data_IF_111685420619
#
_entry.id   IF_111685420619
#
_cell.length_a   1.000
_cell.length_b   1.000
_cell.length_c   1.000
_cell.angle_alpha   90.00
_cell.angle_beta   90.00
_cell.angle_gamma   90.00
#
_symmetry.space_group_name_H-M   'P 1'
#
loop_
_entity.id
_entity.type
_entity.pdbx_description
1 polymer ?
#
# COMPACT_ATOMS: atom_id res chain seq x y z
N UNK A 1 18.11 2.65 20.55
CA UNK A 1 17.47 3.88 20.81
C UNK A 1 17.54 4.98 19.99
N UNK A 2 18.29 5.34 19.09
CA UNK A 2 18.40 6.62 18.35
C UNK A 2 18.36 5.96 17.27
N UNK A 3 18.34 4.50 16.52
CA UNK A 3 17.70 3.74 15.15
C UNK A 3 16.42 4.05 15.21
N UNK A 4 15.53 3.29 16.14
CA UNK A 4 13.93 3.79 16.49
C UNK A 4 13.80 5.16 16.05
N UNK A 5 14.22 6.18 17.27
CA UNK A 5 13.93 7.13 16.20
C UNK A 5 14.03 7.94 15.18
N UNK A 6 15.29 7.55 14.53
CA UNK A 6 15.50 7.74 12.89
C UNK A 6 13.76 7.53 12.04
N UNK A 7 14.14 5.74 12.61
CA UNK A 7 12.97 5.27 11.69
C UNK A 7 11.51 6.05 11.81
N UNK A 8 10.94 6.02 12.81
CA UNK A 8 10.26 6.85 13.11
C UNK A 8 9.97 8.05 12.18
N UNK A 9 10.75 8.93 12.02
CA UNK A 9 11.27 10.12 11.75
C UNK A 9 11.03 9.90 10.14
N UNK A 10 11.40 9.14 9.43
CA UNK A 10 11.52 8.42 8.38
C UNK A 10 10.43 7.82 7.88
N UNK A 11 9.42 7.53 8.56
CA UNK A 11 8.06 7.02 8.63
C UNK A 11 7.21 8.07 7.90
N UNK A 12 7.34 9.12 9.04
CA UNK A 12 6.51 10.29 8.95
C UNK A 12 6.00 10.93 7.29
N UNK A 13 7.25 10.79 6.95
CA UNK A 13 6.92 11.19 4.84
C UNK A 13 6.24 10.23 4.21
N UNK A 14 6.52 8.85 4.38
CA UNK A 14 6.39 7.78 3.67
C UNK A 14 4.47 7.56 4.26
N UNK A 15 4.32 7.49 5.72
CA UNK A 15 2.87 7.75 5.65
C UNK A 15 1.90 9.00 4.93
N UNK A 16 3.03 10.24 5.35
CA UNK A 16 2.04 11.30 4.52
C UNK A 16 1.90 11.02 3.19
N UNK A 17 2.84 10.27 2.40
CA UNK A 17 2.38 10.16 1.22
C UNK A 17 1.33 8.83 1.12
N UNK A 18 1.76 7.95 1.45
CA UNK A 18 0.89 7.07 1.23
C UNK A 18 -1.05 7.03 1.82
N UNK A 19 -0.78 8.21 2.46
CA UNK A 19 -2.40 8.99 2.67
C UNK A 19 -2.62 10.06 1.64
N UNK A 20 -1.44 10.52 0.92
CA UNK A 20 -1.75 11.61 0.26
C UNK A 20 -2.08 10.62 -1.35
N UNK A 21 -1.49 9.41 -1.61
CA UNK A 21 -1.66 8.52 -2.43
C UNK A 21 -3.35 7.73 -2.46
N UNK A 22 -3.77 7.61 -1.35
CA UNK A 22 -5.09 7.22 -1.19
C UNK A 22 -6.14 8.04 -1.38
N UNK A 23 -5.88 9.53 -0.70
CA UNK A 23 -6.69 10.32 -1.35
C UNK A 23 -6.66 11.07 -2.74
N UNK A 24 -5.69 11.07 -3.80
CA UNK A 24 -5.37 11.93 -4.52
C UNK A 24 -5.41 10.27 -5.65
N UNK A 25 -5.30 9.38 -5.49
CA UNK A 25 -5.06 7.97 -6.55
C UNK A 25 -4.33 8.59 -8.20
N UNK A 26 -5.54 9.11 -8.57
CA UNK A 26 -5.41 9.51 -10.19
C UNK A 26 -4.00 10.16 -10.12
N UNK A 27 -3.64 11.04 -9.48
CA UNK A 27 -2.77 12.34 -9.71
C UNK A 27 -1.60 11.70 -8.94
N UNK A 28 -1.50 10.57 -8.03
CA UNK A 28 -0.45 10.06 -7.69
C UNK A 28 0.42 8.59 -8.60
N UNK A 29 -0.95 8.02 -9.19
CA UNK A 29 -0.61 7.32 -10.82
C UNK A 29 0.05 7.80 -11.87
N UNK A 30 -0.35 8.99 -12.07
CA UNK A 30 0.30 9.76 -13.00
C UNK A 30 1.56 10.33 -12.69
N UNK A 31 1.86 10.61 -11.35
CA UNK A 31 3.08 11.13 -10.48
C UNK A 31 4.76 10.69 -11.41
N UNK A 32 5.25 11.74 -11.83
CA UNK A 32 6.30 11.49 -12.62
C UNK A 32 6.48 10.41 -13.87
N UNK A 33 4.75 10.27 -14.51
CA UNK A 33 4.81 9.42 -15.52
C UNK A 33 4.06 10.45 -16.91
N UNK A 34 3.56 11.60 -16.62
CA UNK A 34 2.28 12.95 -17.09
C UNK A 34 3.62 13.21 -18.22
N UNK A 35 5.04 13.14 -18.27
CA UNK A 35 5.93 13.77 -18.98
C UNK A 35 5.52 13.03 -20.51
N UNK A 36 5.73 11.42 -20.63
CA UNK A 36 5.62 10.72 -21.18
C UNK A 36 4.58 10.77 -22.70
N UNK A 37 3.03 11.60 -21.97
CA UNK A 37 2.32 11.65 -22.86
C UNK A 37 2.06 12.84 -23.50
N UNK A 38 1.24 12.95 -24.90
CA UNK A 38 1.08 14.11 -25.59
C UNK A 38 -0.43 14.81 -25.06
N UNK A 39 -1.15 14.14 -24.59
CA UNK A 39 -2.37 14.53 -23.99
C UNK A 39 -2.39 14.19 -22.33
N UNK A 40 -3.45 14.61 -22.21
CA UNK A 40 -3.87 14.34 -20.29
C UNK A 40 -4.30 12.98 -20.54
N UNK A 41 -3.35 11.84 -19.76
CA UNK A 41 -3.81 10.70 -19.70
C UNK A 41 -4.78 10.17 -18.57
N UNK A 42 -6.18 9.67 -18.93
CA UNK A 42 -7.36 9.46 -17.87
C UNK A 42 -6.64 8.13 -17.54
N UNK A 43 -7.06 7.94 -16.47
CA UNK A 43 -6.62 6.37 -15.37
C UNK A 43 -7.86 5.63 -14.96
N UNK A 44 -7.59 4.55 -15.56
CA UNK A 44 -8.68 3.49 -15.34
C UNK A 44 -9.32 3.19 -13.91
N UNK A 45 -10.54 2.92 -13.64
CA UNK A 45 -11.04 2.61 -12.27
C UNK A 45 -10.31 1.75 -11.62
N UNK A 46 -9.85 0.81 -12.18
CA UNK A 46 -9.43 -0.35 -11.21
C UNK A 46 -7.76 -0.24 -11.05
N UNK A 47 -6.63 0.90 -11.93
CA UNK A 47 -5.89 1.14 -11.59
C UNK A 47 -6.10 2.04 -10.27
N UNK A 48 -6.61 3.28 -10.36
CA UNK A 48 -7.90 3.75 -9.14
C UNK A 48 -7.92 3.16 -7.45
N UNK A 49 -8.74 1.51 -7.80
CA UNK A 49 -9.27 1.00 -7.08
C UNK A 49 -8.03 0.68 -6.52
N UNK A 50 -7.15 -0.04 -6.91
CA UNK A 50 -5.75 -0.60 -6.86
C UNK A 50 -4.46 -0.04 -5.97
N UNK A 51 -4.57 1.49 -6.37
CA UNK A 51 -3.74 2.11 -5.79
C UNK A 51 -4.72 2.40 -4.47
N UNK A 52 -5.80 2.94 -4.20
CA UNK A 52 -6.29 2.93 -2.69
C UNK A 52 -6.08 1.71 -2.00
N UNK A 53 -6.08 0.31 -2.66
CA UNK A 53 -6.07 -0.63 -2.28
C UNK A 53 -4.62 -1.09 -1.16
N UNK A 54 -3.74 -0.71 -2.51
CA UNK A 54 -2.12 -0.72 -1.90
C UNK A 54 -1.34 0.23 -1.11
N UNK A 55 -2.40 1.27 -0.97
CA UNK A 55 -1.55 2.43 -0.26
C UNK A 55 -2.26 1.69 1.28
N UNK A 56 -3.76 1.59 1.39
CA UNK A 56 -4.12 1.07 2.73
C UNK A 56 -3.65 -0.13 3.15
N UNK A 57 -3.23 -1.15 1.82
CA UNK A 57 -3.03 -2.07 2.73
C UNK A 57 -1.23 -2.05 3.61
N UNK A 58 -0.65 -1.10 2.45
CA UNK A 58 0.89 -0.66 2.92
C UNK A 58 0.38 -0.43 4.73
N UNK A 59 -0.48 0.71 4.56
CA UNK A 59 -0.54 1.72 5.72
C UNK A 59 -0.64 0.78 7.11
N UNK A 60 -1.55 -0.18 7.09
CA UNK A 60 -2.44 -1.40 7.97
C UNK A 60 -0.92 -2.50 8.18
N UNK A 61 -0.88 -3.06 6.88
CA UNK A 61 0.56 -4.10 6.54
C UNK A 61 1.49 -3.85 7.59
N UNK A 62 2.48 -2.87 6.78
CA UNK A 62 4.06 -2.25 7.08
C UNK A 62 3.72 -2.59 9.06
N UNK A 63 3.14 -1.87 9.37
CA UNK A 63 2.90 -1.88 11.20
C UNK A 63 2.03 -3.60 11.68
N UNK A 64 1.68 -4.18 11.20
CA UNK A 64 1.25 -5.44 11.60
C UNK A 64 2.40 -6.39 11.48
N UNK A 65 3.32 -6.43 9.80
CA UNK A 65 3.75 -6.73 9.48
C UNK A 65 5.50 -6.66 10.71
N UNK A 66 5.69 -5.56 10.95
CA UNK A 66 6.73 -5.03 12.06
C UNK A 66 6.31 -5.90 13.98
N UNK A 67 5.28 -5.47 14.29
CA UNK A 67 4.56 -5.90 15.24
C UNK A 67 4.89 -8.22 15.32
N UNK A 68 4.62 -8.37 14.45
CA UNK A 68 4.55 -9.90 13.86
C UNK A 68 5.97 -10.10 13.76
N UNK A 69 6.76 -9.57 13.49
CA UNK A 69 8.34 -9.83 13.32
C UNK A 69 8.93 -9.59 15.26
N UNK A 70 8.63 -8.89 15.29
CA UNK A 70 9.40 -8.44 17.03
C UNK A 70 8.83 -9.39 17.84
N UNK A 71 7.23 -9.97 18.01
CA UNK A 71 6.88 -10.90 19.08
C UNK A 71 7.30 -12.52 18.17
N UNK A 72 8.50 -12.59 19.15
CA UNK A 72 9.40 -14.34 19.59
C UNK A 72 8.13 -14.83 19.93
N UNK A 73 7.06 -15.14 19.31
CA UNK A 73 6.14 -16.06 20.05
C UNK A 73 5.44 -17.33 19.24
N UNK A 74 6.39 -18.30 19.27
CA UNK A 74 6.08 -19.68 17.83
C UNK A 74 4.67 -18.92 17.26
N UNK A 75 3.37 -19.35 17.41
CA UNK A 75 2.23 -19.09 16.49
C UNK A 75 2.44 -18.19 15.96
N UNK A 76 3.14 -16.72 16.49
CA UNK A 76 2.94 -15.37 15.00
C UNK A 76 3.38 -15.96 13.85
N UNK A 77 4.50 -16.55 13.38
CA UNK A 77 5.24 -16.86 12.17
C UNK A 77 4.14 -17.24 11.13
N UNK A 78 3.12 -17.89 11.55
CA UNK A 78 2.00 -18.01 10.86
C UNK A 78 1.22 -16.83 10.07
N UNK A 79 1.34 -15.61 11.28
CA UNK A 79 0.84 -14.28 10.81
C UNK A 79 1.37 -13.78 9.23
N UNK A 80 2.48 -13.96 9.55
CA UNK A 80 3.03 -13.18 7.99
C UNK A 80 2.88 -14.21 6.99
N UNK A 81 2.17 -15.18 7.15
CA UNK A 81 1.65 -16.10 6.32
C UNK A 81 -0.01 -15.79 5.83
N UNK A 82 -0.42 -15.14 6.67
CA UNK A 82 -1.71 -14.55 6.75
C UNK A 82 -1.90 -13.91 5.35
N UNK A 83 -0.62 -12.49 6.10
CA UNK A 83 -0.62 -11.26 5.21
C UNK A 83 -0.58 -11.20 3.51
N UNK A 84 0.23 -12.27 3.06
CA UNK A 84 -0.04 -12.36 1.45
C UNK A 84 -1.24 -12.86 1.18
N UNK A 85 -1.74 -13.60 2.03
CA UNK A 85 -3.07 -14.51 1.72
C UNK A 85 -4.18 -13.02 1.73
N UNK A 86 -4.67 -12.22 2.31
CA UNK A 86 -4.97 -10.87 2.43
C UNK A 86 -4.67 -10.20 1.37
N UNK A 87 -3.40 -10.34 1.42
CA UNK A 87 -3.11 -9.61 -0.12
C UNK A 87 -3.92 -9.81 -1.49
N UNK A 88 -3.14 -11.21 -1.70
CA UNK A 88 -3.95 -11.81 -3.36
C UNK A 88 -5.45 -11.39 -3.10
N UNK A 89 -6.42 -11.61 -2.10
CA UNK A 89 -7.72 -11.85 -2.06
C UNK A 89 -8.18 -10.11 -1.81
N UNK A 90 -7.85 -9.60 -1.28
CA UNK A 90 -8.05 -8.06 -1.83
C UNK A 90 -7.85 -7.88 -3.06
N UNK A 91 -6.57 -8.03 -3.73
CA UNK A 91 -6.16 -8.17 -5.33
C UNK A 91 -6.73 -8.46 -5.66
N UNK A 92 -7.26 -9.94 -6.11
CA UNK A 92 -8.06 -10.39 -6.89
C UNK A 92 -9.67 -9.91 -6.46
N UNK A 93 -9.94 -9.47 -5.43
CA UNK A 93 -11.56 -9.22 -5.79
C UNK A 93 -11.54 -7.89 -6.38
N UNK A 94 -10.39 -6.80 -6.29
CA UNK A 94 -10.24 -5.76 -7.24
C UNK A 94 -10.69 -5.73 -9.15
N UNK A 95 -9.80 -7.20 -9.21
CA UNK A 95 -9.76 -7.48 -10.57
C UNK A 95 -11.04 -7.93 -10.89
N UNK A 96 -11.79 -8.74 -10.19
CA UNK A 96 -12.66 -9.67 -10.25
C UNK A 96 -14.16 -8.83 -10.64
N UNK A 97 -13.80 -7.62 -9.93
CA UNK A 97 -15.04 -6.23 -9.79
C UNK A 97 -15.14 -5.33 -10.66
N UNK A 98 -14.29 -5.29 -11.65
CA UNK A 98 -14.04 -4.62 -13.04
C UNK A 98 -15.16 -5.67 -14.03
N UNK A 99 -15.09 -6.57 -14.36
CA UNK A 99 -16.06 -7.55 -14.86
C UNK A 99 -17.77 -7.86 -14.73
N UNK A 100 -18.11 -7.11 -14.09
CA UNK A 100 -19.44 -6.96 -13.71
C UNK A 100 -20.00 -5.61 -13.64
#
# INVERSE_FOLDING_TARGET
MVEAYLFIVLMIPVYGFLLWTYINPEESVLKGQRWMYTEEPEVSRAAIRYTKFMSLFIMIGLPVFILLMTLDIGPFRLGVVILPVVFVIGALRIYTDEKD
#
